data_IF_688351089684
#
_entry.id   IF_688351089684
#
_cell.length_a   1.000
_cell.length_b   1.000
_cell.length_c   1.000
_cell.angle_alpha   90.00
_cell.angle_beta   90.00
_cell.angle_gamma   90.00
#
_symmetry.space_group_name_H-M   'P 1'
#
loop_
_entity.id
_entity.type
_entity.pdbx_description
1 polymer ?
#
# COMPACT_ATOMS: atom_id res chain seq x y z
N UNK A 1 -6.72 28.38 -19.37
CA UNK A 1 -5.24 28.15 -18.62
C UNK A 1 -6.12 26.23 -17.85
N UNK A 2 -5.23 25.20 -17.80
CA UNK A 2 -5.62 23.99 -17.61
C UNK A 2 -5.49 24.03 -16.06
N UNK A 3 -5.85 23.44 -15.36
CA UNK A 3 -5.72 22.95 -13.95
C UNK A 3 -4.85 22.42 -13.21
N UNK A 4 -3.92 22.25 -14.27
CA UNK A 4 -2.35 21.62 -13.89
C UNK A 4 -1.41 22.89 -13.85
N UNK A 5 -1.69 23.52 -15.25
CA UNK A 5 -0.81 24.85 -15.65
C UNK A 5 -0.71 25.55 -14.03
N UNK A 6 -2.12 25.72 -13.84
CA UNK A 6 -1.67 27.01 -12.29
C UNK A 6 -1.76 26.80 -11.11
N UNK A 7 -1.52 25.60 -10.99
CA UNK A 7 -0.20 24.60 -9.58
C UNK A 7 1.09 25.23 -9.91
N UNK A 8 1.61 25.64 -11.18
CA UNK A 8 2.45 26.70 -11.68
C UNK A 8 2.80 28.09 -10.64
N UNK A 9 1.40 28.52 -10.64
CA UNK A 9 1.62 29.97 -9.68
C UNK A 9 0.94 30.13 -8.19
N UNK A 10 0.90 28.77 -7.69
CA UNK A 10 0.02 27.97 -6.63
C UNK A 10 0.88 27.25 -5.78
N UNK A 11 1.16 27.50 -4.27
CA UNK A 11 1.36 26.24 -3.62
C UNK A 11 0.80 25.17 -3.62
N UNK A 12 1.52 24.63 -3.82
CA UNK A 12 0.64 22.70 -3.61
C UNK A 12 1.84 21.84 -2.78
N UNK A 13 0.57 20.47 -2.39
CA UNK A 13 1.45 19.05 -2.12
C UNK A 13 1.11 18.48 -3.53
N UNK A 14 1.90 17.50 -3.16
CA UNK A 14 2.01 16.12 -3.75
C UNK A 14 2.10 15.11 -2.26
N UNK A 15 0.69 13.74 -2.30
CA UNK A 15 0.37 12.91 -1.33
C UNK A 15 0.58 11.49 -2.54
N UNK A 16 1.20 10.47 -1.47
CA UNK A 16 1.16 9.39 -2.44
C UNK A 16 0.01 8.31 -1.42
N UNK A 17 -0.62 7.69 -1.99
CA UNK A 17 -0.96 6.69 -1.64
C UNK A 17 -0.16 5.23 -1.20
N UNK A 18 -0.88 4.68 -0.32
CA UNK A 18 -0.04 3.07 0.42
C UNK A 18 -0.59 2.05 -0.49
N UNK A 19 -1.08 1.02 -0.01
CA UNK A 19 -1.54 -0.32 -0.32
C UNK A 19 -2.73 0.26 -0.77
N UNK A 20 -3.78 -0.94 -1.07
CA UNK A 20 -5.09 -0.98 -2.07
C UNK A 20 -5.35 0.69 -2.82
N UNK A 21 -4.16 1.11 -3.20
CA UNK A 21 -4.21 1.53 -4.05
C UNK A 21 -4.78 0.73 -6.14
N UNK A 22 -5.19 1.69 -6.68
CA UNK A 22 -5.57 0.42 -8.44
C UNK A 22 -4.78 0.93 -9.03
N UNK A 23 -3.44 -0.01 -8.85
CA UNK A 23 -1.80 0.40 -9.51
C UNK A 23 -2.30 -0.11 -10.56
N UNK A 24 -3.08 -1.09 -10.97
CA UNK A 24 -2.99 -1.93 -12.21
C UNK A 24 -3.60 -1.52 -13.66
N UNK A 25 -4.80 -0.45 -13.38
CA UNK A 25 -5.32 0.48 -14.03
C UNK A 25 -4.47 1.36 -14.27
N UNK A 26 -3.61 1.98 -13.52
CA UNK A 26 -2.72 3.34 -13.49
C UNK A 26 -1.25 2.84 -14.61
N UNK A 27 -1.22 1.84 -14.24
CA UNK A 27 -0.07 0.69 -15.00
C UNK A 27 -0.78 0.53 -17.04
N UNK A 28 -1.41 0.16 -16.89
CA UNK A 28 -2.13 -0.09 -18.61
C UNK A 28 -2.47 1.50 -19.23
N UNK A 29 -2.69 2.44 -18.39
CA UNK A 29 -2.61 3.82 -18.65
C UNK A 29 -1.29 4.23 -19.41
N UNK A 30 -0.65 4.09 -18.29
CA UNK A 30 1.19 4.53 -18.73
C UNK A 30 1.49 3.55 -19.68
N UNK A 31 1.01 1.81 -19.63
CA UNK A 31 1.50 1.36 -20.63
C UNK A 31 1.03 2.03 -22.56
N UNK A 32 0.13 2.66 -22.67
CA UNK A 32 -0.36 3.59 -23.66
C UNK A 32 -0.17 4.24 -24.12
N UNK A 33 0.93 5.18 -23.51
CA UNK A 33 1.64 6.00 -23.22
C UNK A 33 3.50 5.99 -23.64
N UNK A 34 3.89 5.40 -25.26
CA UNK A 34 4.89 4.93 -25.41
C UNK A 34 6.34 5.49 -24.66
N UNK A 35 6.17 7.23 -24.51
CA UNK A 35 7.18 8.26 -23.83
C UNK A 35 6.97 7.47 -22.09
N UNK A 36 6.03 8.06 -21.40
CA UNK A 36 5.98 7.68 -19.85
C UNK A 36 6.42 6.06 -20.29
N UNK A 37 6.02 4.79 -21.06
CA UNK A 37 6.36 3.92 -20.45
C UNK A 37 7.84 3.41 -20.71
N UNK A 38 8.79 4.06 -21.66
CA UNK A 38 9.85 4.02 -22.13
C UNK A 38 10.77 4.47 -20.56
N UNK A 39 10.41 5.70 -20.09
CA UNK A 39 11.48 6.25 -18.78
C UNK A 39 10.80 5.49 -17.63
N UNK A 40 9.48 5.08 -17.61
CA UNK A 40 9.58 4.24 -16.04
C UNK A 40 10.27 2.68 -16.35
N UNK A 41 10.20 2.00 -17.94
CA UNK A 41 11.13 1.02 -18.21
C UNK A 41 12.60 1.12 -17.37
N UNK A 42 13.19 2.12 -18.03
CA UNK A 42 14.41 2.50 -17.95
C UNK A 42 14.61 2.43 -15.86
N UNK A 43 14.06 2.92 -15.90
CA UNK A 43 13.89 2.74 -14.22
C UNK A 43 13.96 1.61 -13.72
N UNK A 44 12.90 0.96 -14.63
CA UNK A 44 12.63 -0.77 -13.81
C UNK A 44 14.25 -1.06 -13.93
N UNK A 45 14.42 -0.88 -15.42
CA UNK A 45 15.71 -1.97 -15.68
C UNK A 45 17.14 -1.37 -14.90
N UNK A 46 16.99 -0.24 -14.77
CA UNK A 46 18.27 0.53 -13.95
C UNK A 46 18.18 -0.23 -12.41
N UNK A 47 17.34 -0.66 -12.06
CA UNK A 47 17.21 -1.02 -10.44
C UNK A 47 17.43 -2.97 -10.58
N UNK A 48 17.24 -2.90 -11.61
CA UNK A 48 17.83 -4.58 -11.66
C UNK A 48 19.32 -4.66 -11.43
N UNK A 49 20.57 -3.44 -12.19
CA UNK A 49 21.72 -3.53 -11.75
C UNK A 49 22.02 -3.12 -10.19
N UNK A 50 21.35 -2.59 -9.36
CA UNK A 50 21.11 -2.63 -8.11
C UNK A 50 21.21 -3.70 -7.26
N UNK A 51 19.94 -4.74 -8.21
CA UNK A 51 19.49 -5.65 -7.13
C UNK A 51 20.49 -7.06 -7.96
N UNK A 52 21.21 -6.66 -8.60
CA UNK A 52 22.53 -7.73 -9.00
C UNK A 52 23.07 -8.22 -8.07
N UNK A 53 24.10 -7.89 -7.01
CA UNK A 53 24.90 -8.40 -6.14
C UNK A 53 23.53 -9.00 -5.08
N UNK A 54 22.67 -8.26 -4.55
CA UNK A 54 21.65 -8.55 -3.71
C UNK A 54 20.90 -10.27 -4.33
N UNK A 55 20.71 -10.41 -5.95
CA UNK A 55 20.32 -11.93 -5.99
C UNK A 55 21.56 -12.73 -5.96
N UNK A 56 22.44 -12.33 -6.29
CA UNK A 56 23.68 -13.06 -5.92
C UNK A 56 24.14 -13.95 -4.62
N UNK A 57 23.82 -12.99 -4.05
CA UNK A 57 23.39 -14.02 -2.65
C UNK A 57 22.68 -14.29 -2.09
N UNK A 58 21.29 -14.32 -2.26
CA UNK A 58 20.26 -13.89 -2.28
C UNK A 58 19.66 -15.70 -2.97
N UNK A 59 20.68 -15.89 -4.02
CA UNK A 59 20.62 -17.26 -5.29
C UNK A 59 20.93 -18.86 -4.11
N UNK A 60 21.61 -18.26 -3.47
CA UNK A 60 22.54 -19.10 -2.35
C UNK A 60 21.30 -19.74 -1.16
N UNK A 61 20.36 -18.55 -1.32
CA UNK A 61 18.86 -18.57 0.04
C UNK A 61 17.27 -19.23 -0.66
N UNK A 62 17.42 -19.82 -2.19
CA UNK A 62 16.71 -20.25 -3.01
C UNK A 62 15.47 -19.24 -2.92
N UNK A 63 16.03 -17.99 -3.06
CA UNK A 63 14.79 -16.91 -3.15
C UNK A 63 14.44 -16.42 -4.37
N UNK A 64 13.39 -16.33 -4.98
CA UNK A 64 12.93 -16.86 -6.35
C UNK A 64 13.40 -15.21 -6.73
N UNK A 65 13.50 -15.36 -8.30
CA UNK A 65 13.42 -14.17 -8.87
C UNK A 65 12.35 -12.89 -8.82
N UNK A 66 12.91 -12.16 -8.94
CA UNK A 66 12.38 -10.31 -8.52
C UNK A 66 12.19 -10.00 -10.24
N UNK A 67 11.19 -10.67 -11.24
CA UNK A 67 11.00 -9.93 -11.93
C UNK A 67 9.84 -9.12 -11.98
N UNK A 68 10.00 -7.72 -12.60
CA UNK A 68 8.85 -6.62 -12.19
C UNK A 68 8.68 -6.54 -13.86
N UNK A 69 8.17 -6.18 -14.51
CA UNK A 69 8.16 -5.75 -16.01
C UNK A 69 6.71 -5.11 -16.12
N UNK A 70 6.62 -3.72 -16.56
CA UNK A 70 5.49 -3.18 -16.96
C UNK A 70 5.05 -4.26 -18.17
N UNK A 71 3.51 -3.87 -17.54
CA UNK A 71 2.59 -5.07 -18.86
C UNK A 71 2.81 -4.59 -20.06
N UNK A 72 2.98 -5.39 -20.91
CA UNK A 72 3.10 -5.15 -22.48
C UNK A 72 1.23 -4.09 -22.77
N UNK A 73 1.56 -3.37 -23.82
CA UNK A 73 0.53 -2.24 -24.40
C UNK A 73 -0.61 -3.49 -24.53
N UNK A 74 -1.84 -3.31 -24.10
CA UNK A 74 -2.79 -4.36 -24.34
C UNK A 74 -2.76 -4.63 -25.76
N UNK A 75 -2.42 -5.54 -26.56
CA UNK A 75 -2.71 -5.53 -28.01
C UNK A 75 -4.29 -6.25 -27.97
N UNK A 76 -4.60 -6.85 -26.76
CA UNK A 76 -6.24 -6.77 -26.33
C UNK A 76 -6.77 -7.03 -25.01
N UNK A 77 -7.87 -6.64 -24.71
CA UNK A 77 -8.41 -6.90 -23.32
C UNK A 77 -8.20 -8.36 -22.77
N UNK A 78 -6.59 -8.79 -22.18
CA UNK A 78 -6.68 -9.93 -21.75
C UNK A 78 -6.47 -9.32 -20.47
N UNK A 79 -7.42 -9.80 -19.48
CA UNK A 79 -8.00 -9.22 -18.42
C UNK A 79 -6.30 -9.47 -17.60
N UNK A 80 -5.94 -8.74 -16.81
CA UNK A 80 -5.24 -8.53 -15.77
C UNK A 80 -5.62 -9.69 -14.46
N UNK A 81 -4.86 -10.49 -14.93
CA UNK A 81 -5.31 -11.46 -14.07
C UNK A 81 -4.91 -10.97 -12.48
N UNK A 82 -6.14 -10.62 -11.64
CA UNK A 82 -6.07 -10.81 -10.51
C UNK A 82 -5.54 -11.74 -9.77
N UNK A 83 -4.08 -11.85 -9.15
CA UNK A 83 -3.18 -11.94 -8.62
C UNK A 83 -3.47 -11.78 -7.04
N UNK A 84 -4.81 -12.16 -6.76
CA UNK A 84 -5.45 -12.33 -5.56
C UNK A 84 -4.20 -13.97 -4.69
N UNK A 85 -3.51 -13.42 -3.72
CA UNK A 85 -2.98 -14.03 -2.80
C UNK A 85 -1.62 -13.91 -2.80
N UNK A 86 -0.41 -14.74 -2.10
CA UNK A 86 0.34 -14.03 -1.14
C UNK A 86 1.41 -13.55 -2.28
N UNK A 87 1.82 -13.84 -3.21
CA UNK A 87 2.73 -13.39 -4.78
C UNK A 87 2.27 -11.95 -4.74
N UNK A 88 0.78 -11.59 -4.32
CA UNK A 88 0.16 -9.72 -4.74
C UNK A 88 1.38 -9.26 -3.85
N UNK A 89 1.83 -8.75 -3.39
CA UNK A 89 2.82 -7.93 -2.67
C UNK A 89 3.94 -7.94 -3.61
N UNK A 90 4.49 -9.16 -4.07
CA UNK A 90 5.56 -8.86 -4.95
C UNK A 90 5.38 -8.04 -6.42
N UNK A 91 3.98 -7.83 -6.64
CA UNK A 91 3.74 -6.99 -7.50
C UNK A 91 3.23 -5.99 -7.56
N UNK A 92 2.62 -5.96 -6.15
CA UNK A 92 2.22 -4.55 -6.06
C UNK A 92 2.73 -3.57 -5.45
N UNK A 93 3.67 -3.70 -4.53
CA UNK A 93 4.69 -2.83 -4.06
C UNK A 93 5.30 -2.46 -5.03
N UNK A 94 6.03 -2.46 -5.92
CA UNK A 94 6.40 -1.95 -7.24
C UNK A 94 5.80 -1.23 -7.96
N UNK A 95 4.17 -1.97 -8.83
CA UNK A 95 4.02 -1.71 -9.27
C UNK A 95 2.87 -0.20 -8.77
N UNK A 96 2.40 0.31 -7.66
CA UNK A 96 2.40 1.48 -6.99
C UNK A 96 3.70 2.19 -7.33
N UNK A 97 4.46 2.27 -6.89
CA UNK A 97 5.55 2.93 -7.23
C UNK A 97 6.15 3.52 -8.58
N UNK A 98 5.42 2.02 -9.41
CA UNK A 98 5.94 2.49 -11.07
C UNK A 98 4.63 3.48 -11.64
N UNK A 99 3.43 3.30 -11.20
CA UNK A 99 2.50 4.34 -11.50
C UNK A 99 2.49 5.69 -10.71
N UNK A 100 2.96 5.67 -9.55
CA UNK A 100 2.94 6.98 -8.93
C UNK A 100 3.97 7.61 -10.05
N UNK A 101 5.06 6.61 -9.84
CA UNK A 101 6.40 7.63 -10.99
C UNK A 101 5.36 7.98 -12.42
N UNK A 102 4.51 7.37 -13.06
CA UNK A 102 4.09 7.67 -14.33
C UNK A 102 3.46 8.77 -14.35
N UNK A 103 2.30 9.02 -13.08
CA UNK A 103 1.48 9.80 -13.39
C UNK A 103 2.34 11.23 -12.57
N UNK A 104 3.69 11.46 -11.88
CA UNK A 104 4.35 12.44 -12.20
C UNK A 104 5.21 12.97 -13.10
N UNK A 105 5.49 11.94 -14.35
CA UNK A 105 6.06 11.98 -15.25
C UNK A 105 4.44 13.00 -16.34
N UNK A 106 3.62 12.28 -15.86
CA UNK A 106 1.79 12.59 -16.96
C UNK A 106 1.95 14.24 -16.46
N UNK A 107 1.94 14.50 -15.12
CA UNK A 107 1.39 15.62 -14.60
C UNK A 107 2.69 16.53 -15.22
N UNK A 108 3.99 15.89 -15.01
CA UNK A 108 4.93 17.40 -15.64
C UNK A 108 4.60 17.59 -17.39
N UNK A 109 4.60 16.44 -18.42
CA UNK A 109 3.94 16.35 -19.40
C UNK A 109 2.89 17.44 -19.73
N UNK A 110 1.91 17.18 -18.54
CA UNK A 110 0.60 18.59 -18.68
C UNK A 110 0.32 19.74 -18.49
N UNK A 111 1.97 20.00 -18.17
CA UNK A 111 2.40 21.27 -18.00
C UNK A 111 3.01 21.83 -16.62
N UNK A 112 2.80 20.79 -15.88
CA UNK A 112 3.77 21.09 -14.46
C UNK A 112 5.06 21.29 -14.64
N UNK A 113 5.53 22.69 -14.56
CA UNK A 113 6.83 22.41 -13.69
C UNK A 113 7.54 22.07 -12.37
N UNK A 114 7.23 20.92 -12.19
CA UNK A 114 8.06 20.62 -11.08
C UNK A 114 9.41 21.30 -10.55
N UNK A 115 10.14 21.13 -11.85
CA UNK A 115 11.67 21.46 -11.17
C UNK A 115 11.61 22.67 -10.51
N UNK A 116 11.01 23.90 -11.49
CA UNK A 116 10.93 25.48 -11.08
C UNK A 116 9.83 25.93 -10.01
N UNK A 117 8.88 25.05 -9.97
CA UNK A 117 7.94 25.29 -8.70
C UNK A 117 7.50 23.99 -8.41
N UNK A 118 8.74 23.66 -7.09
CA UNK A 118 8.61 22.65 -6.24
C UNK A 118 7.15 22.58 -5.19
N UNK A 119 6.68 21.14 -5.14
CA UNK A 119 5.85 21.70 -3.95
C UNK A 119 6.36 21.63 -2.83
N UNK A 120 5.33 22.17 -2.31
CA UNK A 120 5.50 22.93 -0.72
C UNK A 120 5.54 21.50 0.73
N UNK A 121 5.24 20.85 -0.06
CA UNK A 121 5.18 19.47 0.95
C UNK A 121 4.70 18.32 0.17
N UNK A 122 5.63 17.12 0.54
CA UNK A 122 5.41 15.78 0.29
C UNK A 122 4.91 14.63 1.47
N UNK A 123 4.18 14.25 1.16
CA UNK A 123 3.21 13.27 2.13
C UNK A 123 3.05 11.82 1.33
N UNK A 124 3.72 10.60 2.32
CA UNK A 124 3.65 9.69 2.12
C UNK A 124 2.59 8.73 3.37
N UNK A 125 1.75 8.07 2.96
CA UNK A 125 0.99 7.18 3.88
C UNK A 125 1.41 5.84 3.39
N UNK A 126 2.51 5.24 4.33
CA UNK A 126 2.87 4.03 4.36
C UNK A 126 3.93 3.49 3.33
N UNK A 127 3.65 2.90 2.13
CA UNK A 127 4.45 2.17 1.29
C UNK A 127 4.27 3.34 0.52
N UNK A 128 3.29 5.15 0.68
CA UNK A 128 3.68 6.09 -0.27
C UNK A 128 4.78 6.99 -0.21
N UNK A 129 5.72 6.39 0.94
CA UNK A 129 6.87 7.18 1.44
C UNK A 129 7.54 6.35 0.06
N UNK A 130 7.78 5.25 -0.52
CA UNK A 130 8.68 5.10 -1.14
C UNK A 130 8.14 6.45 -2.97
N UNK A 131 6.82 6.23 -2.57
CA UNK A 131 6.55 7.53 -3.60
C UNK A 131 6.89 8.73 -3.55
N UNK A 132 7.07 9.15 -2.28
CA UNK A 132 7.70 10.55 -1.97
C UNK A 132 9.47 10.62 -2.39
N UNK A 133 9.66 9.28 -2.01
CA UNK A 133 11.52 9.23 -2.59
C UNK A 133 11.45 9.42 -4.08
N UNK A 134 10.48 8.54 -4.89
CA UNK A 134 11.19 8.27 -5.91
C UNK A 134 10.95 10.05 -6.66
N UNK A 135 9.31 10.71 -6.18
CA UNK A 135 9.81 12.02 -7.02
C UNK A 135 10.68 13.00 -6.60
N UNK A 136 11.12 12.73 -5.43
CA UNK A 136 12.07 13.43 -4.71
C UNK A 136 13.45 13.34 -6.05
N UNK A 137 14.14 12.00 -6.39
CA UNK A 137 15.01 11.34 -7.10
C UNK A 137 14.52 11.82 -8.70
N UNK A 138 13.30 11.90 -9.44
CA UNK A 138 13.14 12.43 -10.38
C UNK A 138 12.72 13.51 -10.29
N UNK A 139 12.73 15.08 -9.82
CA UNK A 139 13.00 16.39 -9.70
C UNK A 139 14.44 16.13 -9.45
N UNK A 140 14.87 15.93 -8.93
CA UNK A 140 16.11 15.92 -8.60
C UNK A 140 17.33 15.04 -9.99
N UNK A 141 16.63 14.82 -10.93
CA UNK A 141 17.70 14.33 -11.60
C UNK A 141 18.42 12.91 -11.12
N UNK A 142 18.26 12.66 -10.21
CA UNK A 142 18.84 11.20 -9.77
C UNK A 142 18.30 10.02 -10.04
N UNK A 143 18.68 9.70 -11.51
CA UNK A 143 18.70 8.13 -11.73
C UNK A 143 18.90 6.85 -11.19
N UNK A 144 20.11 7.51 -10.66
CA UNK A 144 20.43 6.56 -9.66
C UNK A 144 19.83 6.01 -8.44
N UNK A 145 19.52 7.34 -7.75
CA UNK A 145 18.48 7.05 -6.40
C UNK A 145 17.27 6.55 -6.97
N UNK A 146 16.25 7.38 -8.30
CA UNK A 146 15.50 6.40 -8.94
C UNK A 146 15.01 4.58 -8.68
N UNK A 147 16.57 4.39 -9.55
CA UNK A 147 16.82 2.81 -9.84
C UNK A 147 16.87 2.12 -8.22
N UNK A 148 17.50 2.83 -7.10
CA UNK A 148 17.54 2.70 -6.05
C UNK A 148 16.35 2.11 -4.93
N UNK A 149 15.41 3.48 -5.06
CA UNK A 149 14.24 3.34 -4.25
C UNK A 149 13.25 2.17 -5.68
N UNK A 150 13.59 2.12 -6.60
CA UNK A 150 12.18 1.14 -7.21
C UNK A 150 12.92 -0.51 -6.59
N UNK A 151 14.18 -0.57 -6.66
CA UNK A 151 14.79 -1.98 -6.35
C UNK A 151 14.42 -2.25 -5.12
N UNK A 152 14.33 -1.29 -4.11
CA UNK A 152 13.63 -1.32 -2.54
C UNK A 152 12.40 -1.75 -2.48
N UNK A 153 11.39 -1.06 -3.21
CA UNK A 153 10.18 -1.43 -3.62
C UNK A 153 10.12 -2.93 -4.24
N UNK A 154 10.99 -3.40 -4.97
CA UNK A 154 10.69 -5.00 -5.06
C UNK A 154 11.33 -5.76 -3.94
N UNK A 155 12.39 -5.92 -3.22
CA UNK A 155 12.58 -5.99 -2.39
C UNK A 155 11.31 -6.40 -1.53
N UNK A 156 10.94 -5.09 -0.78
CA UNK A 156 9.80 -5.04 -0.13
C UNK A 156 8.86 -6.19 -0.37
N UNK A 157 8.35 -5.62 -1.44
CA UNK A 157 7.19 -6.62 -2.19
C UNK A 157 7.50 -8.40 -2.19
N UNK A 158 9.07 -8.77 -2.51
CA UNK A 158 9.22 -10.21 -2.47
C UNK A 158 9.37 -10.56 -0.71
N UNK A 159 9.62 -9.57 -0.11
CA UNK A 159 10.34 -9.90 1.28
C UNK A 159 8.75 -10.69 2.08
N UNK A 160 7.86 -9.58 1.63
CA UNK A 160 6.20 -9.66 2.17
C UNK A 160 5.70 -11.12 1.58
N UNK A 161 5.66 -10.99 0.09
CA UNK A 161 5.55 -12.27 -0.23
C UNK A 161 5.38 -13.48 0.35
N UNK A 162 6.83 -13.70 0.38
CA UNK A 162 7.78 -14.51 0.94
C UNK A 162 7.14 -15.03 2.75
N UNK A 163 6.99 -14.14 3.11
CA UNK A 163 6.67 -13.95 4.60
C UNK A 163 5.45 -14.70 4.73
N UNK A 164 4.20 -13.62 3.75
CA UNK A 164 2.94 -14.49 3.87
C UNK A 164 3.07 -16.19 3.22
N UNK A 165 3.82 -16.92 2.18
CA UNK A 165 3.66 -17.69 1.85
C UNK A 165 4.29 -18.44 2.81
N UNK A 166 4.85 -18.33 4.13
CA UNK A 166 5.22 -19.08 4.76
C UNK A 166 4.07 -19.21 6.43
N UNK A 167 3.22 -18.34 6.61
CA UNK A 167 2.38 -17.63 7.61
C UNK A 167 0.74 -18.44 7.04
N UNK A 168 1.03 -18.59 5.98
CA UNK A 168 0.09 -19.00 4.83
C UNK A 168 -0.94 -20.49 5.77
N UNK A 169 -2.23 -20.73 6.52
CA UNK A 169 -2.18 -21.73 6.61
C UNK A 169 -3.24 -23.11 5.11
N UNK A 170 -2.83 -23.91 5.00
CA UNK A 170 -3.37 -23.96 3.42
C UNK A 170 -4.52 -23.93 3.05
N UNK A 171 -5.39 -23.44 3.69
CA UNK A 171 -6.53 -23.04 3.14
C UNK A 171 -7.34 -22.09 3.23
N UNK A 172 -6.65 -21.01 3.30
CA UNK A 172 -6.81 -19.62 3.38
C UNK A 172 -6.82 -19.35 2.17
N UNK A 173 -8.24 -18.97 1.56
CA UNK A 173 -8.55 -18.28 0.09
C UNK A 173 -7.99 -17.10 -0.08
N UNK A 174 -8.71 -16.15 -0.80
CA UNK A 174 -8.13 -14.69 -1.09
C UNK A 174 -8.62 -13.91 0.33
N UNK A 175 -8.49 -14.40 1.58
CA UNK A 175 -8.46 -14.16 2.89
C UNK A 175 -7.51 -13.13 2.97
N UNK A 176 -8.20 -11.61 3.28
CA UNK A 176 -7.18 -10.65 4.00
C UNK A 176 -6.39 -10.35 5.04
N UNK A 177 -5.62 -10.13 5.77
CA UNK A 177 -4.65 -9.97 6.10
C UNK A 177 -4.35 -8.45 7.73
N UNK A 178 -5.37 -7.80 6.84
CA UNK A 178 -5.98 -6.22 7.10
C UNK A 178 -7.08 -6.35 7.56
N UNK A 179 -7.41 -4.71 8.33
CA UNK A 179 -8.88 -5.06 8.57
C UNK A 179 -8.58 -3.43 9.16
N UNK A 180 -9.61 -2.20 8.62
CA UNK A 180 -9.69 -0.74 9.01
C UNK A 180 -10.83 -1.16 10.11
N UNK A 181 -10.53 0.13 11.21
CA UNK A 181 -11.30 -0.20 12.01
C UNK A 181 -11.51 1.43 12.62
N UNK A 182 -12.87 1.98 12.33
CA UNK A 182 -12.63 3.49 12.53
C UNK A 182 -13.85 3.77 13.48
N UNK A 183 -14.02 4.69 14.41
CA UNK A 183 -15.59 4.99 15.35
C UNK A 183 -15.15 4.20 17.15
N UNK A 184 -13.40 3.59 16.72
CA UNK A 184 -13.45 2.59 18.12
C UNK A 184 -12.06 3.45 18.48
N UNK A 185 -11.94 4.01 19.71
CA UNK A 185 -10.41 4.44 20.60
C UNK A 185 -9.59 3.46 20.63
N UNK A 186 -8.14 3.83 20.72
CA UNK A 186 -7.08 3.43 20.30
C UNK A 186 -7.26 2.33 22.06
N UNK A 187 -7.36 2.58 23.03
CA UNK A 187 -7.36 2.09 24.03
C UNK A 187 -8.65 0.98 24.16
N UNK A 188 -10.00 1.56 23.90
CA UNK A 188 -10.75 0.24 23.76
C UNK A 188 -10.34 -0.83 22.57
N UNK A 189 -9.98 -0.21 21.68
CA UNK A 189 -9.22 -1.28 20.34
C UNK A 189 -8.38 -2.26 21.37
N UNK A 190 -7.62 -1.62 21.89
CA UNK A 190 -6.32 -2.27 22.65
C UNK A 190 -6.53 -3.34 23.51
N UNK A 191 -7.95 -2.52 24.40
CA UNK A 191 -8.44 -3.92 25.13
C UNK A 191 -9.29 -4.85 24.27
N UNK A 192 -9.73 -4.64 24.04
CA UNK A 192 -10.84 -5.92 23.11
C UNK A 192 -9.30 -7.05 22.55
N UNK A 193 -8.22 -6.66 21.68
CA UNK A 193 -7.31 -7.05 21.22
C UNK A 193 -7.12 -8.41 22.55
N UNK A 194 -6.84 -7.47 23.58
CA UNK A 194 -5.99 -8.06 24.98
C UNK A 194 -7.08 -9.68 24.99
N UNK A 195 -8.32 -9.14 25.37
CA UNK A 195 -9.41 -9.73 25.31
C UNK A 195 -9.65 -11.16 24.93
N UNK A 196 -9.06 -11.36 23.05
CA UNK A 196 -8.75 -11.97 22.31
C UNK A 196 -7.67 -13.57 22.85
N UNK A 197 -8.22 -14.65 22.53
CA UNK A 197 -7.19 -15.77 22.81
C UNK A 197 -5.65 -14.93 22.19
N UNK A 198 -4.53 -15.66 22.40
CA UNK A 198 -3.35 -15.67 22.23
C UNK A 198 -3.42 -16.64 21.20
N UNK A 199 -2.68 -15.92 19.86
CA UNK A 199 -2.14 -16.77 18.72
C UNK A 199 -0.97 -17.21 18.29
N UNK A 200 -0.25 -17.87 18.01
CA UNK A 200 0.85 -17.45 17.61
C UNK A 200 1.33 -16.26 16.55
N UNK A 201 0.52 -15.68 15.72
CA UNK A 201 0.53 -14.55 15.17
C UNK A 201 -0.66 -13.43 15.91
N UNK A 202 -0.28 -12.75 17.01
CA UNK A 202 -1.15 -12.02 17.52
C UNK A 202 -1.42 -10.73 16.91
N UNK A 203 -2.65 -10.48 16.93
CA UNK A 203 -3.02 -9.22 16.47
C UNK A 203 -2.59 -7.60 16.52
N UNK A 204 -2.15 -6.92 15.80
CA UNK A 204 -1.19 -5.79 15.60
C UNK A 204 -1.91 -4.57 15.43
N UNK A 205 -1.94 -3.68 16.06
CA UNK A 205 -2.37 -2.16 15.42
C UNK A 205 -1.17 -1.82 14.47
N UNK A 206 -1.38 -2.33 13.15
CA UNK A 206 -0.92 -1.67 12.55
C UNK A 206 -0.46 -0.21 12.18
N UNK A 207 -1.65 0.70 12.01
CA UNK A 207 -2.13 1.66 11.99
C UNK A 207 -2.35 2.70 12.69
N UNK A 208 -2.71 3.92 13.46
CA UNK A 208 -2.79 4.61 13.57
C UNK A 208 -3.11 6.01 12.89
N UNK A 209 -4.16 5.93 12.44
CA UNK A 209 -4.12 7.20 11.05
C UNK A 209 -5.06 7.98 12.26
N UNK A 210 -5.79 8.26 13.04
CA UNK A 210 -6.34 8.73 13.82
C UNK A 210 -6.92 8.44 15.31
N UNK A 211 -7.28 9.73 16.34
CA UNK A 211 -7.57 8.95 17.85
C UNK A 211 -8.45 7.48 17.42
N UNK A 212 -9.45 7.26 17.08
CA UNK A 212 -10.79 6.25 16.37
C UNK A 212 -10.54 5.94 15.07
N UNK A 213 -9.51 5.79 14.53
CA UNK A 213 -9.37 5.37 13.23
C UNK A 213 -8.07 4.76 13.07
N UNK A 214 -7.72 3.35 12.57
CA UNK A 214 -6.87 2.35 13.23
C UNK A 214 -6.63 1.27 11.98
N UNK A 215 -5.98 0.64 11.76
CA UNK A 215 -5.59 -0.42 10.65
C UNK A 215 -4.66 -1.85 11.92
N UNK A 216 -5.48 -2.68 11.75
CA UNK A 216 -5.10 -4.00 12.81
C UNK A 216 -4.85 -5.11 11.64
N UNK A 217 -3.36 -5.48 11.93
CA UNK A 217 -3.06 -6.71 10.85
C UNK A 217 -3.19 -7.93 11.68
N UNK A 218 -3.02 -8.99 11.21
CA UNK A 218 -3.27 -10.81 11.70
C UNK A 218 -3.76 -11.50 10.71
N UNK A 219 -3.61 -13.06 11.40
CA UNK A 219 -4.08 -13.66 10.69
C UNK A 219 -5.48 -13.33 10.31
N UNK A 220 -6.28 -13.99 9.53
CA UNK A 220 -7.67 -14.00 8.62
C UNK A 220 -9.30 -14.41 9.95
N UNK A 221 -8.91 -15.55 10.42
CA UNK A 221 -9.48 -15.81 11.60
C UNK A 221 -9.36 -14.72 12.92
N UNK A 222 -8.39 -14.40 13.43
CA UNK A 222 -8.38 -13.72 14.25
C UNK A 222 -8.49 -11.99 13.84
N UNK A 223 -8.76 -11.93 12.59
CA UNK A 223 -9.26 -10.26 12.39
C UNK A 223 -10.42 -10.47 12.22
N UNK A 224 -11.20 -11.58 11.89
CA UNK A 224 -12.80 -12.27 12.30
C UNK A 224 -13.56 -12.21 13.38
N UNK A 225 -12.55 -12.42 14.42
CA UNK A 225 -12.61 -12.60 15.80
C UNK A 225 -12.86 -11.51 16.43
N UNK A 226 -11.83 -10.34 16.09
CA UNK A 226 -11.75 -9.44 16.31
C UNK A 226 -12.70 -8.20 15.58
N UNK A 227 -13.34 -8.58 14.65
CA UNK A 227 -14.49 -7.81 14.22
C UNK A 227 -16.00 -8.04 15.17
N UNK A 228 -16.37 -9.60 15.13
CA UNK A 228 -17.19 -9.68 16.10
C UNK A 228 -17.24 -9.19 17.56
N UNK A 229 -15.81 -9.34 18.04
CA UNK A 229 -15.91 -8.71 19.52
C UNK A 229 -16.02 -7.15 19.46
N UNK A 230 -15.96 -6.24 18.48
CA UNK A 230 -15.95 -5.11 18.14
C UNK A 230 -17.65 -4.86 17.87
N UNK A 231 -18.43 -5.78 17.30
CA UNK A 231 -19.77 -5.41 17.21
C UNK A 231 -20.09 -5.53 18.67
N UNK A 232 -19.93 -6.68 19.07
CA UNK A 232 -20.38 -7.38 20.43
C UNK A 232 -20.59 -5.85 21.37
N UNK A 233 -19.33 -5.49 21.64
CA UNK A 233 -18.69 -4.64 22.31
C UNK A 233 -19.70 -2.83 21.66
N UNK A 234 -20.02 -2.55 20.77
CA UNK A 234 -21.02 -1.82 20.16
C UNK A 234 -22.46 -2.22 20.19
N UNK A 235 -22.46 -3.25 20.73
CA UNK A 235 -23.93 -3.66 21.02
C UNK A 235 -24.67 -3.69 22.35
N UNK A 236 -23.21 -4.28 23.11
CA UNK A 236 -23.73 -3.44 24.44
C UNK A 236 -23.36 -1.64 24.91
N UNK A 237 -22.63 -0.99 24.21
CA UNK A 237 -22.70 0.07 24.16
C UNK A 237 -24.17 0.88 23.98
N UNK A 238 -24.68 0.64 22.93
CA UNK A 238 -26.10 0.80 22.57
C UNK A 238 -27.04 0.41 23.40
N UNK A 239 -27.52 -0.88 23.99
CA UNK A 239 -28.21 -1.17 25.23
C UNK A 239 -28.13 -0.10 26.30
N UNK A 240 -26.61 -0.21 26.75
CA UNK A 240 -26.47 0.63 27.59
C UNK A 240 -27.07 2.09 27.69
N UNK A 241 -26.54 2.98 26.13
CA UNK A 241 -27.25 4.35 25.94
C UNK A 241 -28.82 4.00 25.60
N UNK A 242 -29.61 2.89 25.24
CA UNK A 242 -30.96 3.14 25.50
C UNK A 242 -31.30 3.02 26.66
N UNK A 243 -30.87 2.04 27.75
CA UNK A 243 -31.57 2.26 28.92
C UNK A 243 -31.52 3.58 29.98
N UNK A 244 -30.23 4.54 29.33
CA UNK A 244 -30.39 5.28 29.75
C UNK A 244 -28.93 5.86 30.83
N UNK A 245 -28.19 4.51 30.88
CA UNK A 245 -27.07 3.94 31.53
C UNK A 245 -25.78 4.71 31.33
N UNK A 246 -25.80 4.98 30.10
CA UNK A 246 -24.91 5.97 29.80
C UNK A 246 -24.89 7.23 28.93
N UNK A 247 -24.30 8.31 28.79
CA UNK A 247 -24.44 9.55 28.59
C UNK A 247 -23.30 9.65 27.38
N UNK A 248 -23.84 10.62 26.45
CA UNK A 248 -23.04 11.30 25.39
C UNK A 248 -23.38 10.16 23.16
N UNK A 249 -23.01 10.19 22.99
CA UNK A 249 -23.18 8.93 21.56
C UNK A 249 -22.60 7.49 21.61
N UNK A 250 -23.69 6.76 21.17
CA UNK A 250 -23.40 5.30 21.26
C UNK A 250 -22.26 5.24 20.25
N UNK A 251 -21.20 4.15 20.56
CA UNK A 251 -20.40 3.28 19.65
C UNK A 251 -20.59 3.03 18.48
N UNK A 252 -20.61 3.45 17.44
CA UNK A 252 -20.89 3.34 15.89
C UNK A 252 -19.62 3.14 15.08
N UNK A 253 -18.82 1.63 15.27
CA UNK A 253 -17.68 1.00 14.75
C UNK A 253 -18.15 0.86 13.10
N UNK A 254 -17.24 1.04 12.39
CA UNK A 254 -17.40 0.56 11.11
C UNK A 254 -16.11 -0.04 10.80
N UNK A 255 -15.90 -1.62 10.10
CA UNK A 255 -14.86 -2.63 10.11
C UNK A 255 -14.89 -2.50 8.83
N UNK A 256 -14.03 -2.22 7.88
CA UNK A 256 -13.81 -2.84 6.59
C UNK A 256 -12.61 -3.69 6.28
N UNK A 257 -12.13 -4.55 5.33
CA UNK A 257 -11.58 -5.53 5.16
C UNK A 257 -10.79 -5.14 3.78
N UNK A 258 -9.38 -4.76 4.03
CA UNK A 258 -8.50 -4.28 3.10
C UNK A 258 -8.53 -4.99 2.16
N UNK A 259 -8.38 -4.71 0.68
CA UNK A 259 -7.71 -6.04 -0.06
C UNK A 259 -5.93 -5.56 0.07
N UNK A 260 -5.99 -6.30 1.31
CA UNK A 260 -4.25 -6.75 0.72
C UNK A 260 -3.69 -7.89 1.97
N UNK A 261 -3.34 -8.62 1.00
CA UNK A 261 -3.04 -10.24 1.48
C UNK A 261 -1.71 -10.44 2.04
N UNK A 262 -1.03 -9.20 2.68
CA UNK A 262 -0.01 -9.69 3.84
C UNK A 262 -0.28 -8.49 4.92
N UNK A 263 0.14 -9.31 5.73
CA UNK A 263 0.10 -8.25 7.03
C UNK A 263 1.20 -7.54 7.22
N UNK A 264 1.28 -6.30 6.74
CA UNK A 264 1.66 -5.22 6.89
C UNK A 264 2.01 -4.85 8.23
N UNK A 265 3.33 -4.06 8.93
CA UNK A 265 3.25 -3.06 9.84
C UNK A 265 3.35 -3.94 11.26
N UNK A 266 3.02 -5.36 10.64
CA UNK A 266 3.14 -6.62 12.03
C UNK A 266 4.44 -6.71 12.64
#
# INVERSE_FOLDING_TARGET
MSFVSSLNETPYALTFAGQATPWRAALDEIARDPEIAEIVAGVIKASDQVLSPVRRSLATQSVASLPFELPAAPESAAVTRDVAGPDEAALSVPGIVAAQLGALIDLTRAGLNIVANQPTAFEGHSQGVLGVEIARAWIAGDEARAASVFALARLIGAAAARITRRARAPHAGDATYMVSVRGVSDALLGRIIESLPSTSHPLSIALRNDTDTHVVSGAPNDLASLVAAIERAAAKDKAAHDAHELGGRPLTPVCEYLPVYVPFHS
#
